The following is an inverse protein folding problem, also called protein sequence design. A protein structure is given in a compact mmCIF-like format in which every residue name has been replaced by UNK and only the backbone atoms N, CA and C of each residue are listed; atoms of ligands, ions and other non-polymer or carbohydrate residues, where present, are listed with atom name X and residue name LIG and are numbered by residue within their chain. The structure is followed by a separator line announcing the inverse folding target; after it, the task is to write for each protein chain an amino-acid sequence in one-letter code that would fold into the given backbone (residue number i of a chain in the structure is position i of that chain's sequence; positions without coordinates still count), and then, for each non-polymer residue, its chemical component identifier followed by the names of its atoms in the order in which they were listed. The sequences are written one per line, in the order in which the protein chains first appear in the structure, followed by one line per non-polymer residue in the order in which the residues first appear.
data_IF_804216592459
#
_entry.id   IF_804216592459
#
_cell.length_a   1.000
_cell.length_b   1.000
_cell.length_c   1.000
_cell.angle_alpha   90.00
_cell.angle_beta   90.00
_cell.angle_gamma   90.00
#
_symmetry.space_group_name_H-M   'P 1'
#
loop_
_entity.id
_entity.type
_entity.pdbx_description
1 polymer ?
#
# COMPACT_ATOMS: atom_id res chain seq x y z
N UNK A 1 -8.73 16.90 15.08
CA UNK A 1 -7.68 17.79 14.54
C UNK A 1 -7.29 18.13 13.22
N UNK A 2 -7.00 16.51 12.49
CA UNK A 2 -6.91 17.58 10.98
C UNK A 2 -7.73 17.53 10.12
N UNK A 3 -8.96 17.50 10.38
CA UNK A 3 -10.45 17.57 9.58
C UNK A 3 -11.35 18.67 9.87
N UNK A 4 -10.54 19.18 10.98
CA UNK A 4 -11.07 20.36 12.13
C UNK A 4 -10.30 21.36 12.75
N UNK A 5 -9.25 21.92 11.83
CA UNK A 5 -7.84 22.43 12.69
C UNK A 5 -8.00 23.71 12.84
N UNK A 6 -9.34 24.44 13.03
CA UNK A 6 -9.30 25.86 13.80
C UNK A 6 -10.05 25.60 15.10
N UNK A 7 -10.74 24.08 15.34
CA UNK A 7 -11.54 23.56 16.43
C UNK A 7 -11.07 23.97 18.18
N UNK A 8 -11.22 24.87 18.48
CA UNK A 8 -11.40 24.46 20.20
C UNK A 8 -11.62 23.35 20.69
N UNK A 9 -11.06 22.00 20.61
CA UNK A 9 -10.85 20.99 21.42
C UNK A 9 -11.53 20.85 23.21
N UNK A 10 -12.49 20.53 23.46
CA UNK A 10 -12.45 20.43 24.80
C UNK A 10 -12.08 18.86 25.70
N UNK A 11 -11.88 19.36 26.67
CA UNK A 11 -11.03 18.13 27.53
C UNK A 11 -12.09 16.89 27.21
N UNK A 12 -13.40 17.17 27.16
CA UNK A 12 -14.22 15.80 27.06
C UNK A 12 -14.46 15.30 25.62
N UNK A 13 -14.05 15.94 24.42
CA UNK A 13 -13.52 15.60 22.97
C UNK A 13 -12.04 14.46 22.98
N UNK A 14 -11.42 14.71 23.81
CA UNK A 14 -10.24 14.10 24.07
C UNK A 14 -9.43 12.83 25.12
N UNK A 15 -8.53 12.20 24.84
CA UNK A 15 -8.64 11.75 25.81
C UNK A 15 -7.72 12.46 26.91
N UNK A 16 -7.04 12.03 28.13
CA UNK A 16 -6.31 12.47 28.99
C UNK A 16 -5.35 13.16 28.57
N UNK A 17 -4.88 14.64 28.90
CA UNK A 17 -3.95 14.99 28.26
C UNK A 17 -3.14 15.29 29.40
N UNK A 18 -1.67 14.69 29.03
CA UNK A 18 -0.50 14.77 30.18
C UNK A 18 -0.06 15.96 30.56
N UNK A 19 0.15 16.83 31.53
CA UNK A 19 1.04 18.16 31.82
C UNK A 19 2.36 18.13 31.02
N UNK A 20 2.72 18.99 31.03
CA UNK A 20 2.33 20.39 30.22
C UNK A 20 1.70 20.28 28.99
N UNK A 21 1.10 19.56 28.28
CA UNK A 21 1.20 19.62 27.09
C UNK A 21 -0.51 20.32 27.39
N UNK A 22 -1.16 20.94 26.37
CA UNK A 22 -2.45 21.16 26.01
C UNK A 22 -3.21 20.97 24.70
N UNK A 23 -4.43 21.00 24.75
CA UNK A 23 -5.00 20.22 23.25
C UNK A 23 -4.65 21.48 22.00
N UNK A 24 -4.54 22.17 22.22
CA UNK A 24 -4.19 23.91 21.66
C UNK A 24 -3.03 22.98 21.28
N UNK A 25 -2.10 23.18 22.13
CA UNK A 25 -0.70 22.47 22.00
C UNK A 25 -0.82 21.60 20.92
N UNK A 26 -1.37 20.57 21.46
CA UNK A 26 -1.30 18.91 20.34
C UNK A 26 -1.93 19.15 18.67
N UNK A 27 -2.79 19.78 18.76
CA UNK A 27 -3.75 20.41 17.55
C UNK A 27 -3.00 20.68 16.50
N UNK A 28 -1.77 22.61 17.48
CA UNK A 28 -0.83 23.42 16.31
C UNK A 28 -0.20 22.53 16.08
N UNK A 29 0.90 21.46 16.99
CA UNK A 29 1.78 20.76 16.65
C UNK A 29 1.34 19.95 15.10
N UNK A 30 0.20 19.01 15.37
CA UNK A 30 -0.45 18.16 14.38
C UNK A 30 -0.58 18.60 13.37
N UNK A 31 -1.25 19.98 13.31
CA UNK A 31 -1.43 21.07 11.77
C UNK A 31 -0.55 21.09 11.07
N UNK A 32 0.96 21.52 12.20
CA UNK A 32 2.20 21.64 11.51
C UNK A 32 2.83 20.53 10.90
N UNK A 33 2.48 19.40 11.61
CA UNK A 33 3.49 17.79 11.02
C UNK A 33 2.07 17.90 9.77
N UNK A 34 0.97 17.96 9.69
CA UNK A 34 0.12 17.67 8.59
C UNK A 34 0.23 18.25 7.16
N UNK A 35 1.01 19.97 7.43
CA UNK A 35 1.70 20.15 6.45
C UNK A 35 2.98 20.64 5.80
N UNK A 36 3.45 19.46 6.46
CA UNK A 36 4.36 18.95 6.21
C UNK A 36 4.63 17.78 5.49
N UNK A 37 3.57 16.67 5.87
CA UNK A 37 3.18 15.77 5.41
C UNK A 37 2.59 15.62 3.64
N UNK A 38 1.65 17.02 3.94
CA UNK A 38 1.26 17.52 2.17
C UNK A 38 2.56 17.50 1.33
N UNK A 39 3.20 18.26 1.79
CA UNK A 39 4.45 18.71 1.02
C UNK A 39 5.56 17.30 0.75
N UNK A 40 5.66 16.77 1.72
CA UNK A 40 6.01 15.56 1.44
C UNK A 40 5.30 14.99 0.14
N UNK A 41 4.44 14.38 0.41
CA UNK A 41 3.65 13.84 -0.61
C UNK A 41 3.20 14.40 -2.05
N UNK A 42 3.16 15.52 -2.14
CA UNK A 42 3.13 16.18 -3.39
C UNK A 42 4.25 16.54 -4.34
N UNK A 43 5.70 16.28 -3.12
CA UNK A 43 6.97 15.95 -3.77
C UNK A 43 7.29 14.66 -4.45
N UNK A 44 6.64 13.54 -4.23
CA UNK A 44 6.43 12.38 -4.39
C UNK A 44 5.66 11.67 -5.10
N UNK A 45 4.38 12.36 -5.36
CA UNK A 45 3.51 12.51 -6.59
C UNK A 45 4.43 12.93 -7.60
N UNK A 46 4.55 13.95 -7.55
CA UNK A 46 5.72 14.66 -9.01
C UNK A 46 7.11 13.87 -9.17
N UNK A 47 7.72 13.06 -8.56
CA UNK A 47 8.97 12.18 -8.73
C UNK A 47 8.15 10.80 -9.06
N UNK A 48 6.70 10.67 -9.33
CA UNK A 48 6.27 9.64 -10.41
C UNK A 48 5.78 8.32 -9.39
N UNK A 49 5.22 8.65 -7.81
CA UNK A 49 5.09 7.69 -7.16
C UNK A 49 3.94 7.02 -7.29
N UNK A 50 3.67 5.80 -7.83
CA UNK A 50 2.27 5.16 -8.28
C UNK A 50 1.24 4.80 -7.20
N UNK A 51 -0.61 4.95 -7.29
CA UNK A 51 -0.85 4.69 -6.56
C UNK A 51 -1.74 3.83 -6.58
N UNK A 52 -2.04 2.61 -6.47
CA UNK A 52 -3.01 1.46 -6.86
C UNK A 52 -3.98 0.86 -5.48
N UNK A 53 -5.23 2.10 -5.48
CA UNK A 53 -5.82 1.60 -4.70
C UNK A 53 -6.96 0.59 -4.95
N UNK A 54 -7.11 -0.45 -3.95
CA UNK A 54 -8.05 -0.88 -4.24
C UNK A 54 -9.13 -1.26 -3.22
N UNK A 55 -10.17 -1.10 -3.05
CA UNK A 55 -11.29 -1.22 -1.82
C UNK A 55 -10.83 -2.79 -1.10
N UNK A 56 -10.89 -2.38 0.46
CA UNK A 56 -10.38 -3.54 1.06
C UNK A 56 -12.50 -3.29 2.29
N UNK A 57 -12.59 -4.80 2.17
CA UNK A 57 -13.40 -5.28 2.93
C UNK A 57 -13.18 -5.43 4.45
N UNK A 58 -13.82 -4.82 5.74
CA UNK A 58 -13.59 -4.73 7.10
C UNK A 58 -14.97 -5.68 7.21
N UNK A 59 -14.87 -6.25 7.87
CA UNK A 59 -16.23 -7.06 9.00
C UNK A 59 -16.26 -6.58 10.12
N UNK A 60 -17.89 -6.00 10.52
CA UNK A 60 -18.32 -6.49 11.88
C UNK A 60 -18.59 -7.52 12.65
N UNK A 61 -18.23 -8.38 13.64
CA UNK A 61 -18.28 -9.29 14.05
C UNK A 61 -19.58 -9.16 14.83
N UNK A 62 -19.93 -10.51 15.42
CA UNK A 62 -21.01 -10.69 16.66
C UNK A 62 -19.90 -11.11 17.77
N UNK A 63 -20.09 -10.73 18.89
CA UNK A 63 -19.48 -10.91 19.81
C UNK A 63 -19.67 -12.33 20.48
N UNK A 64 -20.51 -13.02 20.56
CA UNK A 64 -20.88 -14.41 20.43
C UNK A 64 -20.82 -15.42 19.86
N UNK A 65 -21.01 -15.55 18.21
CA UNK A 65 -20.66 -15.97 17.32
C UNK A 65 -19.66 -16.34 16.54
N UNK A 66 -19.40 -14.84 16.42
CA UNK A 66 -17.96 -14.75 16.01
C UNK A 66 -18.02 -14.38 14.24
N UNK A 67 -19.31 -14.56 13.85
CA UNK A 67 -19.82 -14.51 12.66
C UNK A 67 -20.02 -12.86 11.98
N UNK A 68 -20.12 -12.86 10.47
CA UNK A 68 -20.12 -11.42 10.20
C UNK A 68 -21.36 -10.80 10.03
N UNK A 69 -21.77 -9.65 10.73
CA UNK A 69 -23.32 -9.12 11.24
C UNK A 69 -23.45 -8.36 9.67
N UNK A 70 -21.95 -7.71 9.34
CA UNK A 70 -21.53 -6.22 8.68
C UNK A 70 -20.51 -6.63 7.98
N UNK A 71 -20.45 -5.55 7.02
CA UNK A 71 -19.20 -5.27 6.51
C UNK A 71 -19.01 -3.38 5.86
N UNK A 72 -17.72 -3.08 5.95
CA UNK A 72 -17.63 -1.46 5.52
C UNK A 72 -16.24 -1.61 4.77
N UNK A 73 -16.32 -0.84 3.34
CA UNK A 73 -14.95 -0.57 2.36
C UNK A 73 -13.77 0.01 3.85
N UNK A 74 -12.69 0.05 3.85
CA UNK A 74 -11.91 0.35 4.31
C UNK A 74 -11.62 1.96 3.79
N UNK A 75 -11.84 3.32 4.74
CA UNK A 75 -11.51 4.57 3.99
C UNK A 75 -10.14 5.06 5.30
N UNK A 76 -9.20 5.63 4.14
CA UNK A 76 -7.73 6.20 4.41
C UNK A 76 -8.40 7.70 4.54
N UNK A 77 -8.17 7.65 6.31
CA UNK A 77 -8.24 9.24 6.83
C UNK A 77 -7.15 10.13 6.81
N UNK A 78 -6.94 11.41 6.88
CA UNK A 78 -5.92 11.97 6.59
C UNK A 78 -4.95 11.67 7.77
N UNK A 79 -5.15 11.75 8.98
CA UNK A 79 -4.66 10.95 9.99
C UNK A 79 -3.16 9.71 9.01
N UNK A 80 -3.81 8.68 8.48
CA UNK A 80 -3.39 7.55 8.29
C UNK A 80 -2.26 7.98 7.35
N UNK A 81 -2.92 9.53 6.17
CA UNK A 81 -1.95 9.68 5.28
C UNK A 81 -0.41 10.49 6.04
N UNK A 82 -0.65 10.94 7.21
CA UNK A 82 0.39 11.85 7.44
C UNK A 82 1.13 10.95 8.03
N UNK A 83 0.69 9.94 9.00
CA UNK A 83 2.10 8.97 9.17
C UNK A 83 2.16 8.04 8.34
N UNK A 84 2.03 7.90 6.80
CA UNK A 84 2.67 7.46 6.47
C UNK A 84 3.67 8.37 5.54
N UNK A 85 3.49 9.49 5.40
CA UNK A 85 4.95 10.10 4.83
C UNK A 85 5.82 10.52 5.71
N UNK A 86 5.66 10.25 6.59
CA UNK A 86 6.71 9.97 7.93
C UNK A 86 7.46 8.87 7.52
N UNK A 87 7.01 8.03 7.54
CA UNK A 87 7.24 6.37 7.29
C UNK A 87 7.77 6.42 6.47
N UNK A 88 7.30 6.65 5.26
CA UNK A 88 8.19 6.59 4.09
C UNK A 88 9.13 7.41 3.77
N UNK A 89 9.39 8.61 4.94
CA UNK A 89 11.10 9.28 4.77
C UNK A 89 11.83 8.28 6.12
N UNK A 90 11.62 8.34 6.77
CA UNK A 90 12.12 7.17 8.03
C UNK A 90 12.86 6.20 6.99
N UNK A 91 12.09 5.58 6.21
CA UNK A 91 12.14 4.24 5.53
C UNK A 91 13.46 3.97 4.18
N UNK A 92 12.81 5.31 3.56
CA UNK A 92 13.86 6.08 2.16
C UNK A 92 14.96 6.12 3.27
N UNK A 93 15.27 7.09 4.39
CA UNK A 93 16.19 7.74 5.16
C UNK A 93 17.57 6.71 5.27
N UNK A 94 16.81 5.74 6.61
CA UNK A 94 17.20 4.23 6.82
C UNK A 94 18.10 3.32 5.79
N UNK A 95 17.27 3.75 4.42
CA UNK A 95 17.68 2.31 3.69
C UNK A 95 19.02 3.32 2.70
N UNK A 96 19.28 4.46 3.03
CA UNK A 96 20.60 5.14 2.41
C UNK A 96 21.58 4.97 3.27
N UNK A 97 20.99 5.19 4.97
CA UNK A 97 22.30 5.03 5.65
C UNK A 97 23.01 3.65 6.05
N UNK A 98 22.24 2.31 5.94
CA UNK A 98 23.04 1.22 5.59
C UNK A 98 23.09 0.94 4.63
N UNK A 99 22.74 0.72 3.56
CA UNK A 99 23.59 1.04 2.32
C UNK A 99 24.83 1.52 2.46
N UNK A 100 25.29 2.74 2.66
CA UNK A 100 26.14 3.44 2.48
C UNK A 100 27.35 2.65 3.68
N UNK A 101 26.94 2.05 4.76
CA UNK A 101 27.71 1.54 5.57
C UNK A 101 27.78 0.19 6.03
N UNK A 102 27.15 -0.35 5.13
CA UNK A 102 27.30 -1.53 4.69
C UNK A 102 27.05 -2.13 2.87
N UNK A 103 28.07 -1.98 2.12
CA UNK A 103 27.34 -2.22 1.19
C UNK A 103 26.69 -3.86 0.25
N UNK A 104 27.45 -4.69 0.73
CA UNK A 104 27.46 -5.83 0.35
C UNK A 104 26.26 -6.45 1.80
N UNK A 105 26.12 -6.42 2.69
CA UNK A 105 24.87 -7.19 3.26
C UNK A 105 23.65 -6.12 3.93
N UNK A 106 23.40 -4.94 3.31
CA UNK A 106 22.27 -3.71 3.09
C UNK A 106 20.91 -4.57 2.99
N UNK A 107 19.86 -4.61 4.11
CA UNK A 107 18.68 -5.53 3.39
C UNK A 107 17.77 -3.97 2.98
N UNK A 108 17.65 -4.22 1.92
CA UNK A 108 16.69 -3.22 0.91
C UNK A 108 15.47 -4.02 0.45
N UNK A 109 14.49 -3.43 0.13
CA UNK A 109 13.37 -3.96 -0.36
C UNK A 109 12.57 -3.09 -1.73
N UNK A 110 12.81 -3.72 -2.62
CA UNK A 110 13.06 -3.05 -4.28
C UNK A 110 11.27 -3.35 -4.63
N UNK A 111 11.21 -2.94 -5.69
CA UNK A 111 10.08 -3.21 -6.61
C UNK A 111 9.98 -3.07 -8.07
N UNK A 112 9.90 -4.27 -8.56
CA UNK A 112 10.51 -3.88 -10.30
C UNK A 112 9.58 -3.68 -11.10
N UNK A 113 9.71 -3.17 -12.17
CA UNK A 113 9.15 -3.07 -12.82
C UNK A 113 7.94 -3.61 -13.84
N UNK A 114 6.80 -3.09 -13.54
CA UNK A 114 5.90 -4.12 -14.12
C UNK A 114 5.86 -5.27 -15.56
N UNK A 115 5.22 -5.85 -15.57
CA UNK A 115 5.53 -7.05 -16.65
C UNK A 115 5.33 -6.65 -17.71
N UNK A 116 6.04 -5.65 -18.92
CA UNK A 116 5.88 -5.61 -20.17
C UNK A 116 4.80 -5.91 -20.70
N UNK A 117 4.77 -7.13 -21.03
CA UNK A 117 3.39 -8.35 -21.72
C UNK A 117 2.67 -7.90 -21.36
N UNK A 118 2.61 -8.26 -20.10
CA UNK A 118 1.03 -8.01 -18.84
C UNK A 118 0.51 -6.43 -19.02
N UNK A 119 1.38 -5.48 -19.02
CA UNK A 119 1.33 -4.42 -19.02
C UNK A 119 0.38 -4.20 -20.61
N UNK A 120 0.97 -4.34 -21.59
CA UNK A 120 0.69 -4.17 -22.88
C UNK A 120 -1.13 -4.31 -23.07
N UNK A 121 -0.99 -6.22 -22.43
CA UNK A 121 -2.39 -6.39 -22.46
C UNK A 121 -3.23 -5.93 -22.21
N UNK A 122 -3.05 -5.47 -20.43
CA UNK A 122 -3.76 -4.28 -19.77
C UNK A 122 -4.15 -2.89 -20.57
N UNK A 123 -3.28 -2.17 -21.15
CA UNK A 123 -3.49 -1.51 -22.43
C UNK A 123 -4.12 -1.68 -23.15
N UNK A 124 -4.15 -2.59 -23.77
CA UNK A 124 -5.22 -3.05 -25.11
C UNK A 124 -6.99 -3.18 -24.17
N UNK A 125 -6.60 -3.91 -22.97
CA UNK A 125 -7.75 -4.55 -22.99
C UNK A 125 -8.59 -2.82 -21.76
N UNK A 126 -8.05 -2.19 -22.03
CA UNK A 126 -8.44 -0.82 -21.21
C UNK A 126 -8.92 -0.22 -22.81
N UNK A 127 -7.97 0.26 -23.71
CA UNK A 127 -8.58 0.83 -25.05
C UNK A 127 -9.93 -0.15 -25.82
N UNK A 128 -9.90 -0.79 -25.42
CA UNK A 128 -11.88 -1.34 -25.52
C UNK A 128 -12.55 -0.78 -24.63
N UNK A 129 -12.47 -0.39 -23.48
CA UNK A 129 -13.15 0.34 -22.47
C UNK A 129 -13.01 2.05 -22.94
N UNK A 130 -12.59 2.26 -23.97
CA UNK A 130 -12.50 3.53 -24.14
C UNK A 130 -11.22 4.55 -23.40
N UNK A 131 -10.62 3.81 -22.32
CA UNK A 131 -9.45 4.30 -21.26
C UNK A 131 -8.33 4.19 -21.80
N UNK A 132 -7.74 5.72 -22.52
CA UNK A 132 -6.78 5.32 -23.14
C UNK A 132 -5.33 5.43 -21.96
N UNK A 133 -4.27 5.04 -21.74
CA UNK A 133 -3.34 4.75 -20.61
C UNK A 133 -1.90 4.90 -21.55
N UNK A 134 -0.91 5.90 -20.48
CA UNK A 134 0.28 5.96 -20.77
C UNK A 134 1.25 5.11 -19.75
N UNK A 135 1.92 4.22 -20.71
CA UNK A 135 2.97 3.28 -19.46
C UNK A 135 4.29 3.34 -19.85
N UNK A 136 4.57 4.14 -20.03
CA UNK A 136 6.35 4.75 -20.34
C UNK A 136 6.87 5.14 -19.11
N UNK A 137 6.30 5.46 -18.30
CA UNK A 137 7.20 5.24 -16.68
C UNK A 137 5.76 5.58 -16.07
N UNK A 138 6.30 5.37 -14.60
CA UNK A 138 5.27 4.97 -13.49
C UNK A 138 4.73 7.00 -13.63
N UNK A 139 5.11 7.98 -13.17
CA UNK A 139 4.80 9.56 -13.71
C UNK A 139 3.45 9.70 -14.33
N UNK A 140 3.69 9.23 -15.98
CA UNK A 140 2.65 9.12 -16.82
C UNK A 140 1.50 8.21 -16.62
N UNK A 141 1.86 6.58 -16.36
CA UNK A 141 0.78 6.21 -15.33
C UNK A 141 0.14 6.54 -14.70
N UNK A 142 0.35 7.50 -13.48
CA UNK A 142 -0.23 7.71 -12.51
C UNK A 142 -0.98 9.37 -13.15
N UNK A 143 -0.13 10.12 -13.72
CA UNK A 143 -1.10 11.08 -14.48
C UNK A 143 -2.59 10.60 -15.49
N UNK A 144 -2.12 9.59 -16.19
CA UNK A 144 -3.56 8.78 -16.76
C UNK A 144 -4.68 8.43 -15.89
N UNK A 145 -4.27 7.73 -14.71
CA UNK A 145 -5.15 7.18 -13.92
C UNK A 145 -5.51 8.13 -13.39
N UNK A 146 -4.81 9.20 -12.24
CA UNK A 146 -5.51 10.41 -11.80
C UNK A 146 -6.95 11.25 -12.98
N UNK A 147 -6.93 11.04 -14.06
CA UNK A 147 -7.37 11.91 -15.39
C UNK A 147 -8.77 10.71 -15.46
N UNK A 148 -8.35 9.78 -14.77
CA UNK A 148 -10.28 8.65 -14.98
C UNK A 148 -10.63 9.13 -13.44
N UNK A 149 -10.07 9.69 -12.44
CA UNK A 149 -10.86 9.85 -11.14
C UNK A 149 -12.02 10.18 -11.20
N UNK A 150 -13.27 9.35 -10.38
CA UNK A 150 -14.33 9.80 -10.58
C UNK A 150 -14.90 10.92 -9.50
N UNK A 151 -15.54 11.41 -9.56
CA UNK A 151 -16.50 11.84 -9.16
C UNK A 151 -17.88 11.46 -7.71
N UNK A 152 -17.33 11.61 -6.80
CA UNK A 152 -18.13 10.87 -5.71
C UNK A 152 -19.73 9.98 -6.08
N UNK A 153 -20.42 10.88 -6.64
CA UNK A 153 -22.11 10.58 -7.41
C UNK A 153 -22.00 9.82 -8.66
N UNK A 154 -21.03 10.18 -9.62
CA UNK A 154 -20.92 9.28 -10.69
C UNK A 154 -20.65 7.65 -10.86
N UNK A 155 -21.42 6.84 -10.70
CA UNK A 155 -21.77 5.32 -10.63
C UNK A 155 -20.90 4.89 -12.04
N UNK A 156 -21.27 5.45 -13.11
CA UNK A 156 -20.07 5.00 -14.16
C UNK A 156 -18.81 5.18 -14.16
N UNK A 157 -18.47 6.24 -13.81
CA UNK A 157 -17.20 6.57 -13.53
C UNK A 157 -16.47 6.43 -12.61
N UNK A 158 -17.39 5.55 -11.20
CA UNK A 158 -16.50 4.65 -10.62
C UNK A 158 -16.21 3.28 -11.10
N UNK A 159 -17.16 2.58 -11.94
CA UNK A 159 -17.24 1.50 -12.49
C UNK A 159 -15.96 1.65 -13.62
N UNK A 160 -15.83 2.28 -14.55
CA UNK A 160 -14.42 2.18 -15.06
C UNK A 160 -12.91 2.29 -14.27
N UNK A 161 -13.06 3.44 -12.98
CA UNK A 161 -12.45 3.16 -12.45
C UNK A 161 -11.89 2.26 -11.83
N UNK A 162 -12.82 1.61 -11.38
CA UNK A 162 -12.42 -0.21 -10.83
C UNK A 162 -11.88 -1.12 -11.69
N UNK A 163 -12.34 -0.92 -12.45
CA UNK A 163 -11.79 -1.67 -13.88
C UNK A 163 -10.33 -1.30 -14.15
N UNK A 164 -9.98 -0.16 -14.21
CA UNK A 164 -8.97 0.46 -14.79
C UNK A 164 -7.92 -0.07 -13.11
N UNK A 165 -8.29 -0.06 -12.11
CA UNK A 165 -7.20 -0.29 -10.81
C UNK A 165 -7.17 -1.91 -10.75
N UNK A 166 -7.86 -2.51 -11.61
CA UNK A 166 -8.23 -4.05 -10.97
C UNK A 166 -7.31 -4.73 -12.12
N UNK A 167 -7.12 -3.96 -13.51
CA UNK A 167 -6.33 -4.02 -14.87
C UNK A 167 -5.35 -4.24 -14.56
N UNK A 168 -4.84 -2.46 -14.32
CA UNK A 168 -3.45 -2.49 -13.72
C UNK A 168 -2.83 -3.04 -12.75
N UNK A 169 -3.38 -3.53 -11.60
CA UNK A 169 -2.99 -4.33 -10.88
C UNK A 169 -2.22 -5.29 -10.50
N UNK A 170 -3.08 -6.14 -12.39
CA UNK A 170 -2.58 -7.93 -12.71
C UNK A 170 -1.05 -7.80 -12.87
N UNK A 171 -0.30 -6.46 -13.98
CA UNK A 171 1.15 -6.53 -14.20
C UNK A 171 2.57 -6.33 -13.29
N UNK A 172 1.60 -5.65 -11.86
CA UNK A 172 2.63 -5.34 -10.79
C UNK A 172 3.31 -6.44 -10.24
N UNK A 173 4.44 -6.30 -9.98
CA UNK A 173 5.08 -7.39 -9.18
C UNK A 173 4.76 -6.97 -7.52
N UNK A 174 5.12 -8.17 -6.80
CA UNK A 174 5.35 -8.12 -5.44
C UNK A 174 6.40 -7.44 -5.34
N UNK A 175 6.70 -6.12 -4.57
CA UNK A 175 7.85 -5.61 -3.72
C UNK A 175 8.35 -6.61 -2.91
N UNK A 176 9.92 -6.92 -3.26
CA UNK A 176 10.38 -7.99 -2.18
C UNK A 176 11.70 -7.26 -1.77
N UNK A 177 12.30 -7.90 -0.44
CA UNK A 177 13.07 -7.94 0.47
C UNK A 177 14.33 -8.64 -0.50
N UNK A 178 15.72 -7.98 0.10
CA UNK A 178 16.99 -8.40 -1.01
C UNK A 178 18.08 -7.98 0.13
N UNK A 179 19.35 -8.85 -0.06
CA UNK A 179 20.44 -8.51 0.46
C UNK A 179 21.57 -7.51 -0.87
N UNK A 180 22.00 -6.30 -0.74
CA UNK A 180 22.54 -5.74 -1.71
C UNK A 180 23.66 -6.60 -2.25
N UNK A 181 24.24 -7.55 -1.58
CA UNK A 181 25.75 -7.90 -2.05
C UNK A 181 25.08 -9.54 -2.86
N UNK A 182 23.88 -9.70 -2.82
CA UNK A 182 23.64 -10.73 -3.98
C UNK A 182 22.83 -10.29 -5.52
N UNK A 183 23.06 -8.57 -5.47
CA UNK A 183 22.46 -7.95 -6.80
C UNK A 183 23.57 -7.16 -7.25
N UNK A 184 24.62 -7.43 -8.42
CA UNK A 184 25.18 -6.34 -9.14
C UNK A 184 25.44 -5.42 -9.61
N UNK A 185 23.79 -4.44 -9.61
CA UNK A 185 23.63 -3.61 -10.01
C UNK A 185 22.71 -2.92 -9.35
N UNK A 186 23.50 -1.66 -8.92
CA UNK A 186 21.94 -0.91 -7.86
C UNK A 186 20.64 -0.18 -8.56
N UNK A 187 20.67 -0.43 -9.99
CA UNK A 187 19.58 0.08 -10.78
C UNK A 187 18.31 -0.99 -10.33
N UNK A 188 18.26 -2.28 -10.03
CA UNK A 188 17.86 -3.05 -9.34
C UNK A 188 16.82 -2.68 -7.98
N UNK A 189 18.00 -1.98 -7.23
CA UNK A 189 17.67 -1.34 -6.03
C UNK A 189 16.35 -0.40 -6.20
N UNK A 190 15.79 -0.23 -6.94
CA UNK A 190 14.78 0.75 -7.48
C UNK A 190 13.48 0.28 -7.10
N UNK A 191 12.74 0.91 -6.24
CA UNK A 191 11.38 1.09 -6.10
C UNK A 191 10.03 1.03 -6.74
N UNK A 192 9.62 0.71 -8.08
CA UNK A 192 8.78 1.48 -8.87
C UNK A 192 7.53 2.11 -8.31
N UNK A 193 6.77 1.35 -7.81
CA UNK A 193 5.81 1.80 -7.12
C UNK A 193 5.96 3.52 -6.22
N UNK A 194 7.00 4.17 -5.69
CA UNK A 194 6.90 4.60 -4.67
C UNK A 194 7.95 5.67 -5.41
N UNK A 195 8.81 5.05 -6.62
CA UNK A 195 9.01 6.04 -7.78
C UNK A 195 10.92 6.51 -6.99
N UNK A 196 11.61 5.62 -6.31
CA UNK A 196 12.17 5.95 -5.26
C UNK A 196 13.92 5.10 -5.50
N UNK A 197 15.11 5.43 -5.75
CA UNK A 197 16.34 4.45 -6.21
C UNK A 197 16.39 3.73 -5.04
N UNK A 198 16.21 4.14 -3.49
CA UNK A 198 16.21 2.75 -2.54
C UNK A 198 15.27 3.07 -1.15
N UNK A 199 14.61 1.42 -1.28
CA UNK A 199 13.97 1.63 0.14
C UNK A 199 13.93 0.40 1.01
N UNK A 200 13.79 0.38 2.09
CA UNK A 200 13.50 -0.40 2.91
C UNK A 200 12.14 -0.44 4.18
N UNK A 201 12.30 -1.40 5.12
CA UNK A 201 11.45 -1.43 5.77
C UNK A 201 12.11 -0.62 7.22
N UNK A 202 11.88 0.11 8.28
CA UNK A 202 12.07 0.34 9.18
C UNK A 202 11.52 0.62 10.74
N UNK A 203 10.03 0.57 10.21
CA UNK A 203 9.10 1.69 11.12
C UNK A 203 8.10 0.71 11.61
N UNK A 204 8.58 -0.90 11.24
CA UNK A 204 7.30 -1.83 12.25
C UNK A 204 8.48 -2.97 12.53
N UNK A 205 8.85 -3.12 12.95
CA UNK A 205 9.97 -3.45 14.02
C UNK A 205 9.08 -5.04 15.00
N UNK A 206 8.05 -4.72 15.76
CA UNK A 206 7.13 -5.12 16.04
C UNK A 206 6.38 -6.39 15.72
N UNK A 207 5.97 -6.32 13.97
CA UNK A 207 5.79 -7.05 13.12
C UNK A 207 6.26 -7.54 12.00
N UNK A 208 7.14 -7.14 11.82
CA UNK A 208 8.27 -8.04 10.31
C UNK A 208 9.48 -7.67 10.52
N UNK A 209 9.90 -9.63 10.37
CA UNK A 209 11.15 -9.51 11.19
C UNK A 209 12.05 -8.77 9.88
N UNK A 210 12.67 -8.12 8.71
CA UNK A 210 13.27 -7.78 7.96
C UNK A 210 13.60 -6.24 8.81
N UNK A 211 12.76 -5.71 9.56
CA UNK A 211 12.77 -4.14 10.16
C UNK A 211 13.62 -4.52 11.43
N UNK A 212 13.62 -5.64 12.03
CA UNK A 212 14.82 -5.91 13.04
C UNK A 212 16.18 -6.09 12.76
N UNK A 213 16.25 -6.80 11.43
CA UNK A 213 17.68 -6.72 11.09
C UNK A 213 18.23 -5.63 10.61
N UNK A 214 17.16 -4.58 10.03
CA UNK A 214 17.23 -3.01 9.52
C UNK A 214 17.92 -2.37 10.66
N UNK A 215 17.36 -2.26 12.23
CA UNK A 215 17.66 -1.73 13.13
C UNK A 215 18.68 -1.83 13.46
N UNK A 216 19.02 -3.41 13.15
CA UNK A 216 20.30 -4.16 13.76
C UNK A 216 21.77 -3.32 12.84
N UNK A 217 21.28 -3.57 11.69
CA UNK A 217 22.92 -2.81 10.55
C UNK A 217 22.80 -1.17 10.81
N UNK A 218 21.37 -0.25 11.04
CA UNK A 218 21.43 0.94 11.27
C UNK A 218 21.97 1.12 12.84
N UNK A 219 21.83 0.30 14.01
CA UNK A 219 22.51 1.00 15.36
C UNK A 219 23.95 0.24 14.92
N UNK A 220 24.76 -0.48 14.21
CA UNK A 220 26.17 -0.49 13.96
C UNK A 220 26.56 0.51 12.84
N UNK A 221 25.94 1.13 11.79
CA UNK A 221 26.51 2.56 11.50
C UNK A 221 26.31 3.60 12.04
N UNK A 222 25.22 3.45 13.63
CA UNK A 222 25.44 4.53 14.24
C UNK A 222 26.51 4.70 15.26
N UNK A 223 26.91 2.90 15.47
CA UNK A 223 27.67 3.04 16.43
C UNK A 223 28.80 2.03 15.96
N UNK A 224 29.93 2.77 15.54
CA UNK A 224 30.73 1.81 14.40
C UNK A 224 30.85 0.15 15.69
N UNK A 225 30.34 -1.05 14.81
CA UNK A 225 30.70 -2.09 15.34
C UNK A 225 30.48 -2.88 14.09
N UNK A 226 31.38 -3.80 14.00
CA UNK A 226 31.75 -4.80 12.89
C UNK A 226 30.45 -5.81 12.52
N UNK A 227 29.96 -6.08 11.76
CA UNK A 227 29.22 -6.98 11.75
C UNK A 227 29.41 -7.95 10.47
N UNK A 228 29.39 -9.32 11.24
CA UNK A 228 30.28 -10.78 10.75
C UNK A 228 29.37 -10.63 10.06
N UNK A 229 28.48 -10.56 9.17
CA UNK A 229 27.15 -11.04 8.55
C UNK A 229 27.69 -11.84 7.42
N UNK A 230 26.67 -12.81 6.38
CA UNK A 230 26.94 -13.63 5.48
C UNK A 230 26.08 -12.84 4.35
N UNK A 231 26.32 -11.99 3.58
CA UNK A 231 25.51 -12.18 2.52
C UNK A 231 24.16 -12.75 2.06
N UNK A 232 25.01 -14.34 1.64
CA UNK A 232 23.85 -15.58 1.41
C UNK A 232 23.31 -15.74 2.53
N UNK A 233 23.41 -15.83 4.03
CA UNK A 233 22.62 -15.96 5.00
C UNK A 233 21.59 -15.15 4.73
N UNK A 234 21.99 -13.77 5.08
CA UNK A 234 21.03 -12.45 4.60
C UNK A 234 19.86 -12.61 3.80
N UNK A 235 20.53 -13.28 2.39
CA UNK A 235 19.68 -12.89 1.27
C UNK A 235 18.68 -14.44 1.81
N UNK A 236 19.04 -15.33 2.55
CA UNK A 236 18.34 -16.53 2.41
C UNK A 236 16.83 -16.20 3.33
N UNK A 237 17.28 -15.32 4.33
CA UNK A 237 16.36 -14.66 5.20
C UNK A 237 15.45 -14.04 4.91
N UNK A 238 16.03 -12.67 3.73
CA UNK A 238 15.18 -12.23 3.31
C UNK A 238 13.90 -12.88 2.16
N UNK A 239 14.51 -13.87 1.62
CA UNK A 239 13.93 -14.48 0.52
C UNK A 239 12.57 -15.62 1.73
N UNK A 240 12.87 -15.75 2.59
CA UNK A 240 11.42 -16.31 3.38
C UNK A 240 11.24 -15.73 4.17
N UNK A 241 11.55 -14.45 4.27
CA UNK A 241 10.33 -12.92 4.55
C UNK A 241 9.37 -12.89 3.15
N UNK A 242 9.71 -12.96 2.29
CA UNK A 242 9.06 -12.42 1.05
C UNK A 242 7.92 -13.70 0.99
N UNK A 243 8.54 -14.84 1.12
CA UNK A 243 7.56 -16.29 1.18
C UNK A 243 6.63 -15.84 2.25
N UNK A 244 6.51 -15.73 3.49
CA UNK A 244 5.79 -15.36 4.40
C UNK A 244 4.78 -14.29 4.37
N UNK A 245 5.46 -13.22 3.61
CA UNK A 245 4.90 -12.08 3.46
C UNK A 245 3.55 -12.45 2.44
N UNK A 246 4.02 -12.86 1.39
CA UNK A 246 2.92 -13.62 0.19
C UNK A 246 1.80 -14.43 0.67
N UNK A 247 2.57 -15.70 2.07
CA UNK A 247 1.81 -16.76 2.01
C UNK A 247 0.81 -15.83 2.99
N UNK A 248 0.78 -14.33 3.81
CA UNK A 248 0.58 -14.02 4.62
C UNK A 248 -0.90 -13.36 3.99
N UNK A 249 -0.61 -12.64 3.14
CA UNK A 249 -1.19 -12.32 1.88
C UNK A 249 -2.42 -12.53 1.30
N UNK A 250 -2.07 -13.87 0.37
CA UNK A 250 -2.83 -15.11 0.32
C UNK A 250 -4.09 -15.66 1.64
N UNK A 251 -3.56 -15.35 2.61
CA UNK A 251 -4.01 -15.85 4.06
C UNK A 251 -5.46 -14.82 3.85
N UNK A 252 -4.77 -13.85 4.21
CA UNK A 252 -5.84 -12.72 4.28
C UNK A 252 -7.16 -12.09 3.30
N UNK A 253 -6.56 -12.46 2.24
CA UNK A 253 -7.39 -12.28 1.22
C UNK A 253 -8.49 -13.91 1.07
N UNK A 254 -8.26 -14.60 1.24
CA UNK A 254 -9.06 -16.12 1.34
C UNK A 254 -9.59 -15.67 2.95
N UNK A 255 -9.45 -15.38 3.91
CA UNK A 255 -10.42 -14.82 4.85
C UNK A 255 -11.22 -14.00 4.40
N UNK A 256 -11.10 -12.69 4.17
CA UNK A 256 -12.05 -11.60 3.35
C UNK A 256 -13.00 -12.41 2.52
N UNK A 257 -12.50 -13.28 1.71
CA UNK A 257 -13.36 -13.83 0.36
C UNK A 257 -14.39 -14.54 1.79
N UNK A 258 -13.66 -15.81 2.53
CA UNK A 258 -14.66 -16.78 3.39
C UNK A 258 -16.12 -16.07 4.34
N UNK A 259 -15.52 -14.72 5.15
CA UNK A 259 -16.23 -14.08 5.86
C UNK A 259 -17.20 -13.04 4.36
N UNK A 260 -17.06 -12.77 3.76
CA UNK A 260 -18.25 -12.20 2.72
C UNK A 260 -19.58 -13.45 2.44
N UNK A 261 -18.73 -14.50 1.84
CA UNK A 261 -19.42 -16.00 1.81
C UNK A 261 -20.55 -16.32 2.80
N UNK A 262 -19.56 -16.21 4.10
CA UNK A 262 -20.83 -16.20 5.17
C UNK A 262 -21.55 -15.14 5.93
N UNK A 263 -21.00 -13.88 5.37
CA UNK A 263 -22.06 -13.08 5.79
C UNK A 263 -23.16 -13.12 4.29
N UNK A 264 -23.20 -13.36 3.47
CA UNK A 264 -23.97 -13.43 2.26
C UNK A 264 -25.26 -14.48 2.81
N UNK A 265 -24.08 -16.12 3.24
CA UNK A 265 -25.16 -16.92 4.01
C UNK A 265 -26.13 -16.25 4.78
N UNK A 266 -25.84 -16.23 5.82
CA UNK A 266 -26.64 -15.45 6.92
C UNK A 266 -27.73 -14.13 6.29
N UNK A 267 -27.23 -13.25 6.06
CA UNK A 267 -28.25 -12.19 5.41
C UNK A 267 -29.17 -12.51 4.35
N UNK A 268 -28.74 -13.79 3.78
CA UNK A 268 -29.79 -13.82 2.54
C UNK A 268 -28.78 -13.45 1.35
N UNK A 269 -29.72 -13.20 0.20
CA UNK A 269 -29.13 -12.73 -1.49
C UNK A 269 -28.55 -11.07 -1.07
N UNK A 270 -27.47 -10.95 -1.49
CA UNK A 270 -27.69 -9.49 -1.90
C UNK A 270 -27.70 -8.99 -3.23
N UNK A 271 -28.19 -7.80 -3.66
CA UNK A 271 -28.35 -7.15 -4.86
C UNK A 271 -27.15 -5.88 -4.64
N UNK A 272 -26.48 -6.41 -5.69
CA UNK A 272 -25.68 -5.11 -5.48
C UNK A 272 -25.04 -5.10 -7.21
N UNK A 273 -24.80 -3.69 -7.83
CA UNK A 273 -24.06 -3.17 -9.20
C UNK A 273 -22.98 -3.87 -9.60
N UNK A 274 -23.00 -4.43 -10.89
CA UNK A 274 -21.21 -4.92 -11.20
C UNK A 274 -20.88 -4.30 -12.49
N UNK A 275 -19.49 -4.28 -12.52
CA UNK A 275 -19.02 -3.90 -13.65
C UNK A 275 -18.55 -5.16 -15.37
N UNK A 276 -19.02 -5.62 -15.85
CA UNK A 276 -18.62 -6.70 -16.87
C UNK A 276 -16.99 -6.23 -17.00
N UNK A 277 -15.91 -6.98 -16.87
CA UNK A 277 -14.54 -7.20 -17.25
C UNK A 277 -14.48 -7.54 -18.32
N UNK A 278 -14.92 -8.79 -18.13
CA UNK A 278 -14.36 -9.91 -19.55
C UNK A 278 -15.55 -10.75 -19.85
N UNK A 279 -16.05 -11.16 -20.77
CA UNK A 279 -16.61 -12.25 -21.21
C UNK A 279 -16.33 -12.93 -21.72
N UNK A 280 -15.96 -14.54 -21.43
CA UNK A 280 -16.05 -15.73 -21.54
C UNK A 280 -16.83 -16.52 -22.17
N UNK A 281 -16.10 -17.73 -23.00
CA UNK A 281 -17.32 -18.57 -23.55
C UNK A 281 -17.77 -19.06 -22.52
N UNK A 282 -18.07 -19.63 -21.53
CA UNK A 282 -18.81 -20.09 -20.21
C UNK A 282 -18.73 -18.97 -19.10
N UNK A 283 -18.07 -18.22 -19.35
CA UNK A 283 -17.91 -17.03 -17.97
C UNK A 283 -17.87 -15.83 -18.16
N UNK A 284 -18.64 -15.27 -17.07
CA UNK A 284 -18.18 -13.40 -17.40
C UNK A 284 -17.84 -12.96 -16.15
N UNK A 285 -16.57 -12.55 -15.74
CA UNK A 285 -15.66 -12.03 -15.06
C UNK A 285 -16.48 -10.37 -14.56
N UNK A 286 -16.93 -10.15 -13.37
CA UNK A 286 -17.16 -8.97 -13.06
C UNK A 286 -16.61 -8.27 -11.80
N UNK A 287 -16.80 -7.05 -11.72
CA UNK A 287 -16.21 -6.38 -10.21
C UNK A 287 -17.53 -5.49 -9.38
N UNK A 288 -17.83 -6.71 -8.36
CA UNK A 288 -18.88 -5.76 -7.69
C UNK A 288 -18.35 -4.26 -7.11
N UNK A 289 -19.20 -3.25 -7.15
CA UNK A 289 -19.33 -1.93 -6.73
C UNK A 289 -19.02 -2.27 -5.79
N UNK A 290 -18.10 -0.93 -5.31
CA UNK A 290 -17.80 -0.83 -3.34
C UNK A 290 -17.24 -1.69 -2.45
N UNK A 291 -16.59 -3.25 -3.25
CA UNK A 291 -16.46 -4.40 -2.49
C UNK A 291 -15.18 -4.36 -3.48
N UNK A 292 -14.66 -4.23 -4.86
CA UNK A 292 -13.58 -4.70 -5.18
C UNK A 292 -13.07 -5.84 -5.43
N UNK A 293 -14.34 -6.58 -5.53
CA UNK A 293 -14.15 -8.65 -5.39
C UNK A 293 -14.82 -8.70 -6.91
N UNK A 294 -13.56 -9.64 -7.74
CA UNK A 294 -14.19 -9.72 -8.93
C UNK A 294 -14.65 -11.22 -8.89
N UNK A 295 -15.63 -11.20 -9.20
CA UNK A 295 -16.65 -12.65 -9.26
C UNK A 295 -16.75 -13.36 -10.69
N UNK A 296 -16.42 -14.36 -10.73
CA UNK A 296 -16.93 -15.40 -11.91
C UNK A 296 -17.87 -15.83 -11.65
N UNK A 297 -19.25 -15.38 -13.09
CA UNK A 297 -20.27 -15.76 -13.07
C UNK A 297 -20.87 -16.41 -13.77
#
# INVERSE_FOLDING_TARGET
MLDQPDKDWTPEELPEIQTPWTAKIISEKVNYLQSLAVKLRAKRVENGALRLDQPKLCFSLDKESGLPQGYRVYEQRHSNRLIEEFMLLANISVAQKIQSAFPDIAVLRCHPRPREVLMDKAADLLQRFGIGIDTSNSLALQNTINAYKPAPEDLEALGRWQVLMSVLAKPMHNAEYFCTGMKDDQDKYHHYALSVPMYTHFTSPIRRYPDILVHRLLEAALKPKELKWNPQQVEMVAQHCNDRKLAAKTCSEKSAELFLCLFIRQSGPISVEAVVVQVMDHTTDCILYNMGVVKCV
#
